data_IF_798707984730
#
_entry.id   IF_798707984730
#
_cell.length_a   1.000
_cell.length_b   1.000
_cell.length_c   1.000
_cell.angle_alpha   90.00
_cell.angle_beta   90.00
_cell.angle_gamma   90.00
#
_symmetry.space_group_name_H-M   'P 1'
#
loop_
_entity.id
_entity.type
_entity.pdbx_description
1 polymer ?
#
# COMPACT_ATOMS: atom_id res chain seq x y z
N UNK A 1 -6.31 -11.75 -16.31
CA UNK A 1 -5.52 -10.54 -15.94
C UNK A 1 -5.23 -11.29 -14.53
N UNK A 2 -3.52 -10.87 -14.45
CA UNK A 2 -3.23 -11.65 -13.05
C UNK A 2 -4.14 -10.73 -12.03
N UNK A 3 -4.98 -10.77 -11.18
CA UNK A 3 -5.35 -9.79 -10.20
C UNK A 3 -4.72 -10.15 -8.31
N UNK A 4 -3.94 -10.98 -8.57
CA UNK A 4 -3.39 -11.18 -7.57
C UNK A 4 -2.76 -10.05 -6.70
N UNK A 5 -2.88 -10.02 -5.75
CA UNK A 5 -2.33 -8.86 -4.76
C UNK A 5 -1.08 -8.90 -4.21
N UNK A 6 -0.26 -7.65 -4.17
CA UNK A 6 1.25 -8.11 -3.95
C UNK A 6 1.59 -7.40 -2.39
N UNK A 7 1.93 -7.77 -1.20
CA UNK A 7 2.46 -7.77 -0.15
C UNK A 7 4.27 -7.64 0.13
N UNK A 8 4.65 -6.61 -0.59
CA UNK A 8 5.94 -6.41 -0.27
C UNK A 8 6.60 -5.55 -0.08
N UNK A 9 5.89 -4.43 0.46
CA UNK A 9 5.58 -3.03 0.54
C UNK A 9 6.37 -2.94 2.23
N UNK A 10 5.64 -3.73 2.90
CA UNK A 10 6.36 -3.53 4.57
C UNK A 10 5.26 -2.73 5.60
N UNK A 11 4.52 -1.92 5.09
CA UNK A 11 3.40 -1.10 5.36
C UNK A 11 2.00 -1.34 4.52
N UNK A 12 1.15 -1.23 4.95
CA UNK A 12 -0.21 -1.08 4.74
C UNK A 12 -0.44 0.11 3.57
N UNK A 13 0.20 1.26 3.44
CA UNK A 13 -0.50 2.31 2.99
C UNK A 13 0.55 2.37 2.03
N UNK A 14 1.83 1.60 2.07
CA UNK A 14 2.59 1.04 0.63
C UNK A 14 2.29 -0.16 0.12
N UNK A 15 2.04 -0.78 0.51
CA UNK A 15 1.09 -2.25 -0.19
C UNK A 15 -0.61 -1.64 -0.51
N UNK A 16 -1.09 -0.97 -0.72
CA UNK A 16 -1.97 0.05 -1.02
C UNK A 16 -1.23 0.65 -2.30
N UNK A 17 -0.66 1.36 -1.99
CA UNK A 17 0.02 1.61 -3.59
C UNK A 17 0.58 0.82 -4.61
N UNK A 18 0.39 -0.23 -4.07
CA UNK A 18 0.69 -1.86 -4.98
C UNK A 18 -0.36 -1.88 -5.80
N UNK A 19 -1.53 -1.75 -5.60
CA UNK A 19 -2.43 -2.11 -6.18
C UNK A 19 -2.55 -1.36 -7.75
N UNK A 20 -1.53 -0.52 -8.31
CA UNK A 20 -1.07 -0.12 -9.62
C UNK A 20 0.29 -0.23 -9.46
N UNK A 21 0.54 -1.31 -10.65
CA UNK A 21 1.69 -2.28 -10.76
C UNK A 21 2.36 -1.31 -12.34
N UNK A 22 3.54 -1.36 -12.59
CA UNK A 22 4.14 -1.09 -13.68
C UNK A 22 3.80 0.47 -14.28
N UNK A 23 4.16 1.17 -13.16
CA UNK A 23 3.25 2.80 -13.19
C UNK A 23 4.07 3.34 -14.50
N UNK A 24 5.69 2.73 -14.85
CA UNK A 24 6.10 3.96 -15.86
C UNK A 24 5.90 3.61 -17.36
N UNK A 25 5.49 1.64 -17.72
CA UNK A 25 5.46 1.46 -18.93
C UNK A 25 4.27 1.02 -19.37
N UNK A 26 3.70 -0.20 -18.81
CA UNK A 26 2.36 -0.52 -19.27
C UNK A 26 1.27 -0.75 -17.63
N UNK A 27 0.52 0.35 -17.53
CA UNK A 27 -0.16 0.85 -15.97
C UNK A 27 -0.55 -0.63 -16.21
N UNK A 28 -0.94 -1.65 -14.82
CA UNK A 28 -1.57 -2.03 -14.67
C UNK A 28 -2.49 -2.60 -13.29
N UNK A 29 -4.09 -1.67 -13.00
CA UNK A 29 -4.50 -1.94 -12.25
C UNK A 29 -5.27 -3.61 -11.72
N UNK A 30 -4.95 -3.39 -10.37
CA UNK A 30 -5.50 -4.86 -9.74
C UNK A 30 -6.76 -4.44 -8.73
N UNK A 31 -6.89 -3.15 -8.87
CA UNK A 31 -8.22 -3.15 -8.34
C UNK A 31 -9.31 -2.34 -9.19
N UNK A 32 -9.97 -3.12 -10.44
CA UNK A 32 -10.24 -2.49 -11.66
C UNK A 32 -11.79 -1.94 -11.30
N UNK A 33 -12.55 -2.33 -10.04
CA UNK A 33 -13.93 -2.16 -9.80
C UNK A 33 -13.97 -2.06 -8.21
N UNK A 34 -14.97 -1.39 -7.79
CA UNK A 34 -15.28 -1.23 -6.43
C UNK A 34 -15.25 -2.24 -5.55
N UNK A 35 -15.88 -3.50 -6.29
CA UNK A 35 -15.37 -5.38 -5.59
C UNK A 35 -13.60 -5.41 -4.96
N UNK A 36 -13.18 -5.07 -5.92
CA UNK A 36 -11.53 -5.45 -5.60
C UNK A 36 -11.28 -4.76 -4.68
N UNK A 37 -11.02 -3.55 -4.92
CA UNK A 37 -10.96 -2.59 -3.25
C UNK A 37 -11.52 -3.05 -2.11
N UNK A 38 -12.58 -4.11 -2.06
CA UNK A 38 -13.27 -4.44 -1.36
C UNK A 38 -12.57 -5.79 -0.71
N UNK A 39 -12.00 -6.67 -1.80
CA UNK A 39 -11.39 -8.08 -1.79
C UNK A 39 -9.92 -7.52 -1.70
N UNK A 40 -9.37 -6.29 -1.80
CA UNK A 40 -8.09 -6.01 -1.24
C UNK A 40 -7.88 -5.50 0.07
N UNK A 41 -9.23 -5.02 0.83
CA UNK A 41 -8.96 -4.96 2.32
C UNK A 41 -9.06 -6.31 3.18
N UNK A 42 -9.83 -6.92 2.98
CA UNK A 42 -9.69 -8.63 3.61
C UNK A 42 -8.40 -9.30 2.95
N UNK A 43 -7.62 -9.09 1.70
CA UNK A 43 -6.50 -9.59 1.74
C UNK A 43 -5.75 -8.94 2.05
N UNK A 44 -5.58 -7.38 2.73
CA UNK A 44 -4.61 -7.11 3.53
C UNK A 44 -4.93 -7.28 5.31
N UNK A 45 -5.47 -7.76 5.44
CA UNK A 45 -6.13 -8.23 6.64
C UNK A 45 -6.73 -7.06 7.54
N UNK A 46 -7.64 -6.17 7.28
CA UNK A 46 -8.02 -5.01 7.24
C UNK A 46 -9.26 -5.08 7.49
N UNK A 47 -9.82 -5.69 6.91
CA UNK A 47 -11.34 -6.45 7.12
C UNK A 47 -11.44 -7.97 7.34
N UNK A 48 -12.31 -8.09 8.05
CA UNK A 48 -12.66 -9.62 8.34
C UNK A 48 -13.42 -10.04 6.92
N UNK A 49 -14.32 -9.27 6.53
CA UNK A 49 -15.44 -9.31 5.38
C UNK A 49 -14.99 -8.71 4.27
N UNK A 50 -15.52 -8.89 2.93
CA UNK A 50 -15.20 -7.84 1.87
C UNK A 50 -16.35 -6.48 2.34
N UNK A 51 -15.83 -5.42 2.66
CA UNK A 51 -16.86 -4.46 2.35
C UNK A 51 -17.66 -4.11 1.34
N UNK A 52 -18.73 -3.53 1.38
CA UNK A 52 -19.44 -3.58 0.04
C UNK A 52 -18.49 -2.02 -0.11
N UNK A 53 -18.34 -1.59 -1.50
CA UNK A 53 -17.75 -0.28 -1.70
C UNK A 53 -18.07 0.49 -2.44
N UNK A 54 -18.79 1.45 -2.57
CA UNK A 54 -19.71 2.68 -3.25
C UNK A 54 -18.18 3.04 -4.33
N UNK A 55 -19.20 3.72 -5.33
CA UNK A 55 -18.43 4.21 -6.55
C UNK A 55 -17.65 5.56 -6.11
N UNK A 56 -18.30 6.21 -5.07
CA UNK A 56 -17.41 7.10 -4.65
C UNK A 56 -16.34 7.10 -3.89
N UNK A 57 -16.66 6.15 -2.68
CA UNK A 57 -15.90 5.42 -2.24
C UNK A 57 -14.52 5.00 -2.71
N UNK A 58 -15.01 4.42 -3.12
CA UNK A 58 -13.69 3.45 -4.57
C UNK A 58 -12.73 5.21 -5.46
N UNK A 59 -13.46 6.19 -5.59
CA UNK A 59 -12.86 6.84 -6.69
C UNK A 59 -11.49 8.02 -5.13
N UNK A 60 -12.54 7.91 -4.27
CA UNK A 60 -11.79 8.72 -2.93
C UNK A 60 -10.45 7.29 -2.66
N UNK A 61 -10.61 6.44 -2.73
CA UNK A 61 -9.59 5.50 -3.11
C UNK A 61 -8.10 5.35 -3.36
N UNK A 62 -8.98 5.58 -4.70
CA UNK A 62 -7.86 6.06 -5.67
C UNK A 62 -7.11 7.14 -5.91
N UNK A 63 -7.81 8.25 -4.87
CA UNK A 63 -7.19 9.60 -4.95
C UNK A 63 -6.26 9.30 -3.82
N UNK A 64 -6.54 8.94 -2.74
CA UNK A 64 -5.88 8.74 -1.66
C UNK A 64 -4.11 7.67 -1.96
N UNK A 65 -4.07 6.49 -2.51
CA UNK A 65 -3.59 5.99 -3.48
C UNK A 65 -2.29 6.49 -4.23
N UNK A 66 -2.98 7.22 -4.74
CA UNK A 66 -2.09 8.56 -5.83
C UNK A 66 -1.44 9.52 -5.22
N UNK A 67 -1.70 10.18 -4.18
CA UNK A 67 -0.96 11.14 -3.27
C UNK A 67 -0.48 10.27 -2.62
N UNK A 68 -0.39 9.06 -1.78
CA UNK A 68 0.69 7.85 -1.19
C UNK A 68 1.51 7.69 -2.01
N UNK A 69 1.38 7.62 -3.25
CA UNK A 69 3.09 6.93 -4.09
C UNK A 69 3.25 8.41 -4.49
N UNK A 70 2.53 9.34 -4.84
CA UNK A 70 3.71 10.64 -4.82
C UNK A 70 4.35 11.02 -3.58
N UNK A 71 3.95 11.31 -2.78
CA UNK A 71 4.42 11.33 -1.56
C UNK A 71 5.90 10.60 -0.83
N UNK A 72 5.13 8.94 -1.12
CA UNK A 72 6.67 7.81 -0.71
C UNK A 72 7.86 8.43 -1.89
N UNK A 73 7.04 8.49 -2.99
CA UNK A 73 8.32 8.96 -3.93
C UNK A 73 9.27 9.86 -4.15
N UNK A 74 8.69 11.06 -3.09
CA UNK A 74 9.63 12.25 -2.60
C UNK A 74 8.83 13.74 -3.20
N UNK A 75 7.60 13.20 -4.00
CA UNK A 75 7.06 14.19 -4.65
C UNK A 75 6.08 14.84 -3.76
N UNK A 76 5.99 15.76 -3.35
CA UNK A 76 5.26 16.79 -2.11
C UNK A 76 4.30 17.80 -3.08
N UNK A 77 3.36 17.82 -3.21
CA UNK A 77 2.20 18.30 -3.38
C UNK A 77 1.22 19.19 -2.55
N UNK A 78 0.78 20.23 -1.72
CA UNK A 78 -0.07 20.50 -1.14
C UNK A 78 -1.26 20.02 -1.03
N UNK A 79 -1.74 19.72 -2.51
CA UNK A 79 -2.85 18.87 -2.46
C UNK A 79 -3.07 17.45 -2.21
N UNK A 80 -1.66 16.85 -2.21
CA UNK A 80 -1.66 15.19 -1.84
C UNK A 80 -1.67 15.18 -0.25
N UNK A 81 -0.94 16.36 0.48
CA UNK A 81 -1.10 16.28 1.96
C UNK A 81 -2.37 16.85 2.46
N UNK A 82 -2.99 17.47 2.00
CA UNK A 82 -4.62 18.09 2.27
C UNK A 82 -5.39 16.56 2.14
N UNK A 83 -5.28 15.61 1.10
CA UNK A 83 -5.81 14.21 0.72
C UNK A 83 -5.65 13.20 2.30
N UNK A 84 -4.54 13.09 2.78
CA UNK A 84 -3.55 12.33 3.74
C UNK A 84 -3.77 12.72 5.01
N UNK A 85 -3.92 14.36 4.83
CA UNK A 85 -4.28 15.00 5.81
C UNK A 85 -5.78 14.97 6.63
N UNK A 86 -6.44 14.94 5.59
CA UNK A 86 -8.37 14.81 5.38
C UNK A 86 -8.73 13.52 5.95
N UNK A 87 -8.28 12.16 5.35
CA UNK A 87 -8.58 11.08 5.65
C UNK A 87 -7.32 10.77 7.23
N UNK A 88 -6.30 10.98 7.60
CA UNK A 88 -5.71 10.71 8.53
C UNK A 88 -6.91 11.33 9.52
N UNK A 89 -7.27 12.15 9.68
CA UNK A 89 -8.05 13.18 10.41
C UNK A 89 -9.54 12.39 11.35
N UNK A 90 -10.05 11.63 10.05
CA UNK A 90 -11.05 10.69 10.28
C UNK A 90 -10.96 10.22 11.89
N UNK A 91 -12.10 9.83 12.80
CA UNK A 91 -12.27 9.17 13.88
C UNK A 91 -12.21 7.76 13.27
N UNK A 92 -11.30 6.91 13.89
CA UNK A 92 -11.74 5.13 13.88
C UNK A 92 -12.37 4.57 14.89
N UNK A 93 -13.11 3.58 14.87
CA UNK A 93 -13.97 2.95 15.68
C UNK A 93 -12.94 2.09 16.00
N UNK A 94 -12.37 2.51 17.85
CA UNK A 94 -11.58 1.70 18.50
C UNK A 94 -12.26 0.22 18.79
N UNK A 95 -11.33 -0.69 19.11
CA UNK A 95 -11.24 -1.91 19.84
C UNK A 95 -12.52 -1.89 20.74
N UNK A 96 -13.47 -2.77 20.60
CA UNK A 96 -14.52 -2.74 22.33
C UNK A 96 -13.96 -4.03 22.92
N UNK A 97 -13.94 -4.31 23.90
CA UNK A 97 -14.07 -5.20 24.78
C UNK A 97 -14.90 -5.95 25.04
N UNK A 98 -15.83 -7.16 24.56
CA UNK A 98 -16.84 -8.26 25.04
C UNK A 98 -17.08 -8.24 26.21
N UNK A 99 -18.12 -8.70 27.04
CA UNK A 99 -18.24 -9.37 28.27
C UNK A 99 -17.24 -10.60 28.73
N UNK A 100 -17.12 -11.21 27.86
CA UNK A 100 -16.43 -12.75 28.01
C UNK A 100 -14.33 -12.35 27.66
N UNK A 101 -14.27 -10.61 27.47
CA UNK A 101 -13.27 -10.39 28.07
C UNK A 101 -11.99 -10.46 25.84
N UNK A 102 -13.18 -10.62 25.20
CA UNK A 102 -12.55 -11.20 23.66
C UNK A 102 -12.62 -9.48 22.87
N UNK A 103 -11.34 -9.16 22.27
CA UNK A 103 -11.24 -7.90 21.43
C UNK A 103 -12.22 -8.16 20.31
N UNK A 104 -13.30 -7.40 20.22
CA UNK A 104 -14.42 -7.04 19.57
C UNK A 104 -13.95 -6.03 18.39
N UNK A 105 -12.96 -6.20 17.08
CA UNK A 105 -13.27 -5.13 16.41
C UNK A 105 -14.13 -4.42 15.78
N UNK A 106 -14.92 -3.31 16.36
CA UNK A 106 -16.18 -2.62 15.23
C UNK A 106 -16.14 -2.87 13.86
N UNK A 107 -16.92 -2.90 13.53
CA UNK A 107 -17.13 -3.05 12.15
C UNK A 107 -16.54 -1.46 11.33
N UNK A 108 -15.33 -1.62 11.08
CA UNK A 108 -14.76 -0.91 9.80
C UNK A 108 -15.51 -0.38 8.50
N UNK A 109 -15.90 0.85 8.87
CA UNK A 109 -16.59 1.03 7.16
C UNK A 109 -15.12 1.44 6.23
N UNK A 110 -15.93 1.56 5.02
CA UNK A 110 -14.44 2.09 3.83
C UNK A 110 -14.07 3.19 4.17
N UNK A 111 -14.23 3.89 4.53
CA UNK A 111 -14.45 5.62 5.14
C UNK A 111 -12.83 5.54 6.28
N UNK A 112 -13.14 4.28 7.18
CA UNK A 112 -12.09 4.37 8.51
C UNK A 112 -10.71 3.27 8.15
N UNK A 113 -11.26 2.19 7.00
CA UNK A 113 -10.30 1.12 6.19
C UNK A 113 -9.20 2.34 5.53
N UNK A 114 -10.12 3.54 5.07
CA UNK A 114 -9.11 4.81 4.48
C UNK A 114 -8.62 5.90 5.11
N UNK A 115 -9.19 5.95 6.75
CA UNK A 115 -8.85 6.52 7.32
C UNK A 115 -7.32 5.67 8.11
N UNK A 116 -7.31 4.13 8.15
CA UNK A 116 -6.22 3.37 8.81
C UNK A 116 -5.24 4.23 7.81
N UNK A 117 -5.55 3.78 6.43
CA UNK A 117 -4.17 3.51 5.28
C UNK A 117 -3.48 5.11 5.75
N UNK A 118 -3.90 6.30 5.83
CA UNK A 118 -3.63 7.39 5.63
C UNK A 118 -3.02 8.03 7.13
N UNK A 119 -3.61 7.28 8.33
CA UNK A 119 -2.73 7.41 9.35
C UNK A 119 -1.06 6.47 9.42
N UNK A 120 -1.22 4.66 9.00
CA UNK A 120 -0.08 4.18 8.81
C UNK A 120 1.13 5.08 7.31
N UNK A 121 0.41 6.00 6.73
CA UNK A 121 1.60 6.58 6.05
C UNK A 121 2.08 7.73 6.75
N UNK A 122 1.53 8.32 7.46
CA UNK A 122 1.69 9.55 8.72
C UNK A 122 2.76 9.36 9.20
N UNK A 123 2.61 8.58 9.97
CA UNK A 123 3.24 7.29 10.66
C UNK A 123 4.90 7.11 10.49
N UNK A 124 4.61 6.27 9.13
CA UNK A 124 6.16 6.27 8.56
C UNK A 124 6.77 7.20 7.83
N UNK A 125 5.88 8.10 7.00
CA UNK A 125 6.48 9.49 6.58
C UNK A 125 6.85 10.47 8.07
N UNK A 126 6.51 10.20 9.13
CA UNK A 126 7.31 11.31 10.10
C UNK A 126 7.82 10.51 11.13
N UNK A 127 8.30 8.93 10.59
CA UNK A 127 9.04 8.32 11.45
C UNK A 127 10.30 8.06 10.97
N UNK A 128 11.01 7.25 11.75
CA UNK A 128 12.32 6.74 11.70
C UNK A 128 12.56 5.99 10.22
N UNK A 129 11.11 5.48 9.47
CA UNK A 129 11.62 4.69 8.59
C UNK A 129 11.15 5.49 7.04
N UNK A 130 10.77 6.63 7.05
CA UNK A 130 10.28 7.36 6.55
C UNK A 130 11.30 7.76 4.95
N UNK A 131 12.44 7.98 5.38
CA UNK A 131 13.55 7.74 4.14
C UNK A 131 14.13 6.18 4.12
N UNK A 132 13.52 5.80 4.17
CA UNK A 132 13.76 4.01 4.38
C UNK A 132 12.63 3.46 2.79
N UNK A 133 12.13 4.19 2.53
CA UNK A 133 10.94 3.61 1.65
C UNK A 133 11.54 3.85 0.02
N UNK A 134 11.70 2.86 -0.34
CA UNK A 134 12.68 2.88 -2.06
C UNK A 134 11.63 2.06 -2.65
N UNK A 135 12.00 2.28 -4.26
CA UNK A 135 11.01 1.80 -5.46
C UNK A 135 12.44 0.73 -5.68
N UNK A 136 11.72 -0.09 -5.96
CA UNK A 136 12.37 -1.37 -6.92
C UNK A 136 13.22 -1.13 -7.89
N UNK A 137 14.51 -1.92 -7.96
CA UNK A 137 15.34 -1.23 -8.81
C UNK A 137 15.53 -2.37 -10.03
N UNK A 138 14.41 -3.25 -10.29
CA UNK A 138 14.41 -3.98 -11.15
C UNK A 138 13.66 -3.00 -12.64
N UNK A 139 14.25 -2.84 -13.71
CA UNK A 139 13.51 -2.15 -14.58
C UNK A 139 12.13 -1.90 -15.36
N UNK A 140 11.23 -3.48 -14.61
CA UNK A 140 10.02 -3.43 -14.92
C UNK A 140 9.24 -3.29 -13.94
N UNK A 141 9.62 -2.77 -13.02
CA UNK A 141 8.90 -2.83 -10.99
C UNK A 141 8.79 -1.52 -10.88
N UNK A 142 7.56 -1.09 -10.80
CA UNK A 142 7.32 0.30 -9.53
C UNK A 142 6.70 0.12 -8.30
N UNK A 143 7.11 -1.25 -8.12
CA UNK A 143 6.45 -1.10 -6.51
C UNK A 143 7.40 -0.40 -5.53
N UNK A 144 6.68 0.32 -4.94
CA UNK A 144 7.94 0.41 -3.46
C UNK A 144 7.53 -0.77 -1.95
N UNK A 145 8.74 -0.38 -1.60
CA UNK A 145 8.89 -0.91 -0.32
C UNK A 145 9.70 -0.57 1.03
N UNK A 146 9.62 -0.27 2.14
CA UNK A 146 10.34 -0.19 3.28
C UNK A 146 11.36 -1.10 3.09
N UNK A 147 12.81 -0.07 3.18
CA UNK A 147 13.85 -0.98 3.70
C UNK A 147 14.05 -0.79 5.18
N UNK A 148 13.40 -2.11 6.15
CA UNK A 148 13.71 -2.79 7.15
C UNK A 148 15.24 -3.10 7.93
N UNK A 149 15.65 -3.49 6.56
CA UNK A 149 17.03 -4.33 6.91
C UNK A 149 18.20 -3.06 7.80
N UNK A 150 19.12 -3.93 8.25
CA UNK A 150 19.86 -3.35 9.51
C UNK A 150 20.73 -2.35 8.40
N UNK A 151 21.44 -2.86 7.29
CA UNK A 151 22.06 -1.86 6.37
C UNK A 151 21.39 -1.07 5.43
N UNK A 152 20.01 -0.75 5.30
CA UNK A 152 19.42 -0.20 4.74
C UNK A 152 19.75 -0.26 3.10
N UNK A 153 20.40 -1.14 2.47
CA UNK A 153 20.44 -1.81 1.36
C UNK A 153 19.94 -2.68 -0.48
N UNK A 154 18.44 -2.74 0.88
CA UNK A 154 17.80 -3.41 0.25
C UNK A 154 17.49 -2.90 -1.56
N UNK A 155 17.71 -3.60 -2.58
CA UNK A 155 17.32 -3.11 -3.83
C UNK A 155 15.99 -3.72 -4.62
N UNK A 156 15.69 -4.78 -4.14
CA UNK A 156 14.16 -4.80 -4.62
C UNK A 156 13.25 -5.59 -3.78
N UNK A 157 12.31 -4.86 -4.26
CA UNK A 157 10.84 -5.43 -3.08
C UNK A 157 10.81 -6.72 -3.26
N UNK A 158 11.17 -7.84 -3.33
CA UNK A 158 11.22 -9.46 -3.44
C UNK A 158 12.71 -9.81 -3.94
N UNK A 159 13.04 -10.68 -3.29
CA UNK A 159 14.60 -11.32 -3.51
C UNK A 159 14.00 -12.52 -3.80
N UNK A 160 12.64 -13.20 -4.53
CA UNK A 160 12.64 -14.30 -4.71
C UNK A 160 11.71 -13.74 -6.31
N UNK A 161 11.53 -12.95 -6.46
CA UNK A 161 11.31 -12.66 -8.21
C UNK A 161 12.10 -11.11 -8.26
N UNK A 162 11.95 -10.14 -8.07
CA UNK A 162 13.04 -9.16 -8.92
C UNK A 162 14.30 -9.31 -8.42
N UNK A 163 14.78 -9.64 -7.51
CA UNK A 163 16.52 -10.19 -7.48
C UNK A 163 16.53 -11.15 -7.96
N UNK A 164 16.04 -12.58 -7.89
CA UNK A 164 15.74 -13.49 -8.76
C UNK A 164 15.78 -13.30 -10.05
N UNK A 165 15.35 -12.83 -10.61
CA UNK A 165 15.74 -12.01 -12.08
C UNK A 165 16.85 -11.36 -12.14
N UNK A 166 16.99 -9.98 -11.80
CA UNK A 166 17.92 -9.56 -12.04
C UNK A 166 19.40 -10.37 -11.75
N UNK A 167 19.41 -11.47 -10.76
CA UNK A 167 20.41 -12.58 -11.17
C UNK A 167 20.43 -13.53 -12.02
N UNK A 168 19.81 -13.84 -12.42
CA UNK A 168 19.46 -14.68 -14.00
C UNK A 168 19.73 -13.38 -15.03
N UNK A 169 19.44 -12.36 -15.06
CA UNK A 169 19.63 -11.77 -16.25
C UNK A 169 21.46 -11.26 -16.30
N UNK A 170 22.23 -11.24 -15.36
CA UNK A 170 23.90 -11.12 -14.83
C UNK A 170 24.20 -12.41 -15.63
N UNK A 171 23.96 -13.48 -15.38
CA UNK A 171 24.38 -14.64 -15.67
C UNK A 171 24.14 -14.93 -17.42
N UNK A 172 23.09 -14.58 -17.91
CA UNK A 172 22.80 -14.80 -19.26
C UNK A 172 23.81 -13.43 -19.90
N UNK A 173 24.04 -12.22 -19.62
CA UNK A 173 25.34 -11.53 -19.98
C UNK A 173 26.41 -11.99 -19.75
N UNK A 174 26.78 -12.72 -19.53
CA UNK A 174 28.22 -13.64 -19.56
C UNK A 174 28.51 -14.32 -20.06
N UNK A 175 27.67 -15.47 -20.52
CA UNK A 175 27.85 -16.22 -21.66
C UNK A 175 27.57 -15.52 -22.73
#
# INVERSE_FOLDING_TARGET
>A
MDTRFTWVGGRPSVDFTATLGKRQQAPFERIPEPADLGRWFREAGLAQDEPAVSGRAYRQAVELREALYRLFTGTTYAADLEVVNRWSSRPLAGPRLTAELHAESGSVDVPGLLSGLARDAVDLLSGPLGDRIRTCAADECSLLFVDASRGGRRRWCSMNTCGARAKMATYRAVD
#
